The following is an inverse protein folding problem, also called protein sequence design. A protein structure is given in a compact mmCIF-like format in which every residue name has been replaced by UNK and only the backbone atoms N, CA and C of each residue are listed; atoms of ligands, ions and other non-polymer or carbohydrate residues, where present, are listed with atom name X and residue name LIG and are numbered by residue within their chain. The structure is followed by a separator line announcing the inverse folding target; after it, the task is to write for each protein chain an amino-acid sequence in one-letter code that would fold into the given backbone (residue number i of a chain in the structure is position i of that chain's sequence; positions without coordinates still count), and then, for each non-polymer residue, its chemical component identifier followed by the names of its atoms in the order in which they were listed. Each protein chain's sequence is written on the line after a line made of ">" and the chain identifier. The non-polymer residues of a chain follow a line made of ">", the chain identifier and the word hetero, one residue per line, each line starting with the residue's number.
data_IF_871100077062
#
_entry.id   IF_871100077062
#
_cell.length_a   1.000
_cell.length_b   1.000
_cell.length_c   1.000
_cell.angle_alpha   90.00
_cell.angle_beta   90.00
_cell.angle_gamma   90.00
#
_symmetry.space_group_name_H-M   'P 1'
#
loop_
_entity.id
_entity.type
_entity.pdbx_description
1 polymer ?
#
# COMPACT_ATOMS: atom_id res chain seq x y z
N UNK A 1 0.68 7.72 15.38
CA UNK A 1 1.56 6.70 15.55
C UNK A 1 2.53 6.20 16.64
N UNK A 2 2.84 4.44 16.72
CA UNK A 2 3.32 4.06 17.56
C UNK A 2 4.37 4.86 18.51
N UNK A 3 4.27 4.96 19.98
CA UNK A 3 5.55 6.01 20.28
C UNK A 3 6.60 4.65 20.99
N UNK A 4 6.36 3.68 20.76
CA UNK A 4 7.35 2.84 21.17
C UNK A 4 7.14 2.36 22.56
N UNK A 5 6.56 2.78 23.22
CA UNK A 5 6.06 2.16 24.70
C UNK A 5 5.23 0.83 24.52
N UNK A 6 4.25 0.68 23.81
CA UNK A 6 3.48 -0.51 23.44
C UNK A 6 3.49 -1.07 22.50
N UNK A 7 4.22 -2.07 21.77
CA UNK A 7 4.25 -2.54 20.53
C UNK A 7 3.09 -3.50 20.17
N UNK A 8 2.26 -3.33 19.03
CA UNK A 8 1.70 -4.44 19.31
C UNK A 8 1.49 -3.77 17.33
N UNK A 9 1.94 -5.52 17.47
CA UNK A 9 2.42 -5.90 15.49
C UNK A 9 1.82 -4.92 14.94
N UNK A 10 0.01 -5.20 14.65
CA UNK A 10 -1.03 -4.79 13.77
C UNK A 10 -0.81 -3.71 13.42
N UNK A 11 -1.02 -2.72 14.69
CA UNK A 11 -0.73 -1.25 14.59
C UNK A 11 0.68 -0.82 14.05
N UNK A 12 1.93 -1.46 14.38
CA UNK A 12 2.97 -0.92 13.74
C UNK A 12 2.94 -1.42 11.93
N UNK A 13 2.60 -2.50 11.51
CA UNK A 13 2.12 -2.70 9.94
C UNK A 13 1.44 -1.46 9.40
N UNK A 14 0.45 -1.49 10.03
CA UNK A 14 -0.41 -0.13 9.32
C UNK A 14 0.11 0.99 9.14
N UNK A 15 0.97 1.48 10.19
CA UNK A 15 1.87 2.26 10.56
C UNK A 15 2.85 3.18 9.41
N UNK A 16 3.29 1.81 9.16
CA UNK A 16 4.22 1.57 8.21
C UNK A 16 4.08 1.96 6.97
N UNK A 17 2.61 1.10 6.41
CA UNK A 17 1.98 1.50 5.38
C UNK A 17 1.35 2.80 5.00
N UNK A 18 1.09 3.62 6.09
CA UNK A 18 0.48 5.00 6.29
C UNK A 18 1.92 5.57 5.70
N UNK A 19 2.63 5.97 6.28
CA UNK A 19 4.25 6.04 6.31
C UNK A 19 5.00 5.70 4.62
N UNK A 20 4.57 5.23 4.31
CA UNK A 20 5.07 4.36 2.59
C UNK A 20 3.99 5.23 2.01
N UNK A 21 2.96 5.63 2.04
CA UNK A 21 2.03 6.45 0.90
C UNK A 21 1.64 7.66 1.64
N UNK A 22 2.25 8.48 2.99
CA UNK A 22 2.82 9.92 2.88
C UNK A 22 4.15 10.15 1.98
N UNK A 23 5.04 9.31 2.45
CA UNK A 23 6.16 9.83 1.09
C UNK A 23 6.23 9.07 -0.17
N UNK A 24 4.87 8.70 -0.68
CA UNK A 24 4.37 8.41 -2.09
C UNK A 24 4.60 10.15 -2.62
N UNK A 25 3.12 10.61 -1.71
CA UNK A 25 2.77 11.76 -1.81
C UNK A 25 3.40 13.03 -1.71
N UNK A 26 4.72 12.68 -0.95
CA UNK A 26 5.89 13.59 -0.99
C UNK A 26 6.60 13.70 -2.57
N UNK A 27 7.38 12.38 -2.53
CA UNK A 27 7.99 11.88 -3.79
C UNK A 27 7.11 12.70 -5.39
N UNK A 28 6.09 12.36 -5.30
CA UNK A 28 5.12 13.07 -6.04
C UNK A 28 5.12 14.17 -6.62
N UNK A 29 4.97 15.79 -5.39
CA UNK A 29 4.90 16.86 -5.12
C UNK A 29 6.54 17.25 -5.27
N UNK A 30 7.50 16.42 -5.04
CA UNK A 30 8.97 16.95 -5.44
C UNK A 30 9.52 16.62 -6.52
N UNK A 31 9.22 15.52 -7.45
CA UNK A 31 9.46 15.09 -8.91
C UNK A 31 8.55 15.56 -9.58
N UNK A 32 8.40 15.80 -10.61
CA UNK A 32 8.24 16.12 -11.87
C UNK A 32 7.38 15.07 -12.47
N UNK A 33 6.11 15.00 -13.11
CA UNK A 33 5.29 13.67 -12.98
C UNK A 33 6.22 13.27 -15.23
N UNK A 34 6.68 13.92 -15.61
CA UNK A 34 7.32 13.96 -16.95
C UNK A 34 8.56 13.33 -16.84
N UNK A 35 9.15 12.99 -15.44
CA UNK A 35 10.51 12.58 -15.34
C UNK A 35 10.38 11.57 -14.67
N UNK A 36 9.32 10.93 -13.88
CA UNK A 36 9.34 10.05 -12.39
C UNK A 36 8.00 10.49 -12.37
N UNK A 37 7.30 9.09 -12.00
CA UNK A 37 5.59 8.58 -12.04
C UNK A 37 5.80 8.29 -10.47
N UNK A 38 5.22 8.80 -9.38
CA UNK A 38 5.43 8.17 -7.51
C UNK A 38 4.11 8.03 -7.90
N UNK A 39 4.02 6.28 -7.73
CA UNK A 39 2.56 6.05 -6.86
C UNK A 39 1.94 4.94 -6.11
N UNK A 40 1.51 4.79 -5.40
CA UNK A 40 0.67 3.47 -4.68
C UNK A 40 -0.32 2.72 -4.93
N UNK A 41 0.08 1.78 -4.78
CA UNK A 41 -1.44 0.83 -4.98
C UNK A 41 -1.45 -0.36 -3.98
N UNK A 42 -3.06 -0.62 -4.17
CA UNK A 42 -3.32 -2.07 -3.35
C UNK A 42 -3.93 -3.16 -4.13
N UNK A 43 -3.13 -4.43 -4.60
CA UNK A 43 -3.25 -5.29 -5.34
C UNK A 43 -4.36 -5.72 -4.49
N UNK A 44 -4.41 -5.87 -3.68
CA UNK A 44 -5.32 -7.08 -3.09
C UNK A 44 -4.82 -7.49 -2.24
N UNK A 45 -5.78 -8.90 -1.59
CA UNK A 45 -4.84 -9.55 -0.29
C UNK A 45 -4.28 -10.92 -0.54
N UNK A 46 -3.02 -10.79 -1.03
CA UNK A 46 -2.31 -12.39 -1.02
C UNK A 46 -2.33 -13.26 0.46
N UNK A 47 -3.06 -13.52 0.24
CA UNK A 47 -3.55 -14.36 2.14
C UNK A 47 -2.27 -15.55 2.05
N UNK A 48 -1.81 -16.02 1.10
CA UNK A 48 -1.12 -17.26 0.80
C UNK A 48 0.20 -16.94 1.06
N UNK A 49 0.69 -15.63 1.05
CA UNK A 49 2.10 -15.06 1.03
C UNK A 49 2.80 -15.13 2.38
N UNK A 50 3.99 -15.46 2.53
CA UNK A 50 5.03 -15.59 3.59
C UNK A 50 4.58 -14.52 5.05
N UNK A 51 4.20 -13.50 4.48
CA UNK A 51 3.74 -12.32 5.23
C UNK A 51 3.29 -13.00 6.74
N UNK A 52 2.25 -13.76 6.80
CA UNK A 52 2.06 -14.56 7.72
C UNK A 52 2.38 -15.92 8.38
N UNK A 53 3.60 -15.98 8.16
CA UNK A 53 4.63 -17.04 8.43
C UNK A 53 4.41 -16.96 10.24
N UNK A 54 4.87 -16.08 10.74
CA UNK A 54 4.83 -15.75 12.24
C UNK A 54 3.46 -15.82 13.12
N UNK A 55 2.24 -16.23 12.60
CA UNK A 55 0.91 -16.42 12.98
C UNK A 55 0.50 -17.53 12.85
N UNK A 56 -0.30 -17.42 13.91
CA UNK A 56 -0.44 -19.43 14.31
C UNK A 56 -1.34 -19.81 13.48
N UNK A 57 -0.92 -21.33 13.37
CA UNK A 57 -1.62 -21.82 12.07
C UNK A 57 -2.59 -22.19 11.65
N UNK A 58 -3.42 -21.99 12.59
CA UNK A 58 -5.00 -21.77 12.41
C UNK A 58 -5.62 -21.05 11.95
N UNK A 59 -4.63 -19.70 11.96
CA UNK A 59 -4.78 -17.98 11.55
C UNK A 59 -4.56 -18.62 10.02
N UNK A 60 -3.38 -19.18 9.68
CA UNK A 60 -3.33 -19.57 8.15
C UNK A 60 -4.13 -20.20 7.49
N UNK A 61 -4.96 -21.35 7.85
CA UNK A 61 -5.79 -22.13 7.69
C UNK A 61 -6.55 -21.28 6.61
N UNK A 62 -7.23 -20.89 7.95
CA UNK A 62 -8.65 -20.15 7.46
C UNK A 62 -8.86 -18.87 7.17
N UNK A 63 -7.52 -17.92 7.29
CA UNK A 63 -7.34 -16.38 6.95
C UNK A 63 -7.87 -16.46 4.95
N UNK A 64 -7.25 -17.40 4.34
CA UNK A 64 -7.36 -17.84 2.79
C UNK A 64 -8.61 -17.68 2.23
N UNK A 65 -9.53 -18.42 3.27
CA UNK A 65 -11.17 -18.73 3.23
C UNK A 65 -11.77 -17.50 3.45
N UNK A 66 -11.26 -16.63 4.83
CA UNK A 66 -12.19 -15.55 5.67
C UNK A 66 -12.11 -14.28 4.45
N UNK A 67 -11.08 -14.23 3.64
CA UNK A 67 -10.66 -13.16 2.73
C UNK A 67 -11.17 -13.86 1.36
N UNK A 68 -11.53 -14.57 1.06
CA UNK A 68 -12.03 -15.29 0.02
C UNK A 68 -13.52 -15.32 -0.41
N UNK A 69 -14.36 -15.77 0.77
CA UNK A 69 -15.58 -15.68 0.91
C UNK A 69 -16.26 -14.20 1.54
N UNK A 70 -15.54 -13.69 2.59
CA UNK A 70 -16.45 -12.82 3.75
C UNK A 70 -16.29 -11.61 3.18
N UNK A 71 -14.79 -11.19 2.94
CA UNK A 71 -13.90 -9.81 3.17
C UNK A 71 -13.70 -9.88 1.18
N UNK A 72 -13.87 -10.97 0.62
CA UNK A 72 -13.51 -10.55 -1.14
C UNK A 72 -12.28 -9.97 -1.44
N UNK A 73 -11.37 -9.90 -0.61
CA UNK A 73 -10.15 -9.61 -0.24
C UNK A 73 -8.83 -9.99 -1.44
N UNK A 74 -9.27 -11.30 -1.55
CA UNK A 74 -8.14 -12.27 -1.19
C UNK A 74 -8.14 -12.21 -3.14
N UNK A 75 -7.04 -12.43 -3.42
CA UNK A 75 -5.80 -12.53 -4.61
C UNK A 75 -5.24 -13.57 -4.87
N UNK A 76 -4.71 -14.08 -6.09
CA UNK A 76 -3.86 -14.89 -6.16
C UNK A 76 -2.26 -14.08 -6.06
N UNK A 77 -0.87 -14.68 -5.89
CA UNK A 77 -0.26 -13.92 -6.63
C UNK A 77 0.31 -13.67 -8.07
N UNK A 78 -0.30 -13.90 -9.02
CA UNK A 78 -0.41 -13.83 -10.38
C UNK A 78 -1.03 -12.77 -10.82
N UNK A 79 -2.73 -12.62 -9.61
CA UNK A 79 -3.18 -11.59 -9.90
C UNK A 79 -2.40 -10.56 -9.36
N UNK A 80 -2.07 -10.31 -8.53
CA UNK A 80 -1.53 -9.30 -7.64
C UNK A 80 -0.32 -8.71 -8.63
N UNK A 81 0.11 -9.82 -9.34
CA UNK A 81 1.95 -9.20 -10.16
C UNK A 81 1.21 -8.60 -11.12
N UNK A 82 -0.01 -9.14 -12.07
CA UNK A 82 -0.49 -8.44 -12.76
C UNK A 82 -0.73 -7.16 -12.62
N UNK A 83 -1.69 -6.88 -11.48
CA UNK A 83 -1.95 -5.34 -11.40
C UNK A 83 -1.20 -4.46 -11.45
N UNK A 84 0.52 -4.95 -10.11
CA UNK A 84 1.34 -4.27 -10.30
C UNK A 84 2.23 -4.22 -11.43
N UNK A 85 2.13 -5.02 -12.26
CA UNK A 85 2.81 -4.83 -14.39
C UNK A 85 1.76 -3.61 -14.66
N UNK A 86 0.33 -3.37 -14.23
CA UNK A 86 -0.48 -2.88 -15.05
C UNK A 86 -0.33 -1.09 -14.68
N UNK A 87 -0.13 -0.93 -13.61
CA UNK A 87 0.21 0.15 -13.09
C UNK A 87 1.53 0.82 -13.19
N UNK A 88 2.65 0.16 -13.99
CA UNK A 88 3.70 0.44 -14.48
C UNK A 88 3.87 0.21 -16.11
N UNK A 89 2.93 -0.04 -16.77
CA UNK A 89 3.01 -0.43 -18.16
C UNK A 89 1.91 0.46 -18.98
N UNK A 90 1.04 0.49 -18.07
CA UNK A 90 -0.60 1.29 -19.00
C UNK A 90 -0.47 2.68 -18.60
N UNK A 91 -0.52 3.38 -19.82
CA UNK A 91 -0.18 4.81 -19.69
C UNK A 91 -1.64 5.41 -19.28
N UNK A 92 -2.60 5.02 -18.87
CA UNK A 92 -3.63 5.17 -18.55
C UNK A 92 -3.82 5.36 -16.76
N UNK A 93 -2.68 4.85 -16.36
CA UNK A 93 -2.69 4.81 -14.92
C UNK A 93 -0.89 5.77 -14.85
N UNK A 94 -0.77 6.21 -15.60
CA UNK A 94 1.01 7.03 -15.41
C UNK A 94 0.12 8.01 -15.16
N UNK A 95 0.12 8.46 -13.83
CA UNK A 95 -0.50 9.80 -12.93
C UNK A 95 0.46 9.53 -11.49
N UNK A 96 0.96 10.62 -10.85
CA UNK A 96 1.66 10.85 -9.83
C UNK A 96 0.74 11.31 -8.76
N UNK A 97 1.13 10.60 -7.70
CA UNK A 97 0.13 11.04 -5.80
C UNK A 97 -0.88 10.22 -6.46
N UNK A 98 -1.35 9.34 -6.79
CA UNK A 98 -2.14 8.43 -6.96
C UNK A 98 -1.99 7.06 -5.96
N UNK A 99 -3.37 6.61 -5.63
CA UNK A 99 -3.64 5.33 -4.80
C UNK A 99 -4.19 4.43 -5.30
N UNK A 100 -4.02 3.57 -6.29
CA UNK A 100 -4.71 2.77 -7.65
C UNK A 100 -5.05 1.43 -6.60
N UNK A 101 -6.61 1.33 -6.64
CA UNK A 101 -7.28 0.34 -6.30
C UNK A 101 -8.13 -0.87 -7.12
N UNK A 102 -8.43 -2.00 -7.04
CA UNK A 102 -9.43 -2.74 -7.81
C UNK A 102 -10.56 -2.98 -6.96
N UNK A 103 -11.78 -2.77 -7.59
CA UNK A 103 -13.38 -2.99 -7.24
C UNK A 103 -13.26 -4.59 -7.87
N UNK A 104 -14.36 -5.04 -6.93
CA UNK A 104 -14.40 -6.57 -7.49
C UNK A 104 -13.15 -7.48 -7.13
N UNK A 105 -11.79 -7.02 -5.73
CA UNK A 105 -11.14 -7.74 -6.17
C UNK A 105 -10.17 -9.23 -6.05
N UNK A 106 -11.68 -9.77 -5.94
CA UNK A 106 -11.36 -11.70 -6.78
C UNK A 106 -11.39 -11.72 -8.62
N UNK A 107 -12.07 -10.82 -8.45
CA UNK A 107 -12.18 -10.86 -10.19
C UNK A 107 -10.98 -10.13 -11.43
N UNK A 108 -10.71 -10.82 -12.26
CA UNK A 108 -9.11 -10.97 -12.77
C UNK A 108 -9.36 -9.66 -13.69
N UNK A 109 -10.40 -9.04 -14.55
CA UNK A 109 -11.12 -8.37 -14.77
C UNK A 109 -11.89 -7.07 -14.17
N UNK A 110 -11.39 -6.74 -13.05
CA UNK A 110 -11.60 -5.55 -11.52
C UNK A 110 -11.53 -4.04 -12.06
N UNK A 111 -12.28 -3.27 -12.44
CA UNK A 111 -11.42 -2.32 -12.58
C UNK A 111 -10.38 -1.63 -11.66
N UNK A 112 -10.19 -1.27 -12.43
CA UNK A 112 -9.17 -0.06 -11.29
C UNK A 112 -9.36 1.35 -11.04
N UNK A 113 -9.23 2.09 -9.81
CA UNK A 113 -10.01 2.94 -9.47
C UNK A 113 -8.81 3.61 -8.57
N UNK A 114 -8.80 5.21 -8.54
CA UNK A 114 -8.27 5.77 -7.92
C UNK A 114 -8.68 5.99 -6.47
N UNK A 115 -8.35 5.49 -5.41
CA UNK A 115 -8.65 5.27 -3.85
C UNK A 115 -8.67 6.76 -3.17
N UNK A 116 -9.33 6.89 -2.90
CA UNK A 116 -9.73 8.80 -2.23
C UNK A 116 -8.38 8.29 -0.76
N UNK A 117 -7.70 9.48 -0.80
CA UNK A 117 -6.33 9.09 0.68
C UNK A 117 -7.03 9.60 1.44
N UNK A 118 -6.56 9.46 2.85
CA UNK A 118 -6.99 9.86 4.28
C UNK A 118 -6.87 11.07 4.33
N UNK A 119 -7.45 11.94 5.38
CA UNK A 119 -6.55 13.30 5.70
C UNK A 119 -5.28 12.95 6.11
N UNK A 120 -5.06 12.06 6.78
CA UNK A 120 -3.71 11.77 7.49
C UNK A 120 -2.14 11.94 6.19
N UNK A 121 -3.05 11.50 5.32
CA UNK A 121 -2.08 11.40 4.03
C UNK A 121 -2.16 12.38 3.31
N UNK A 122 -2.88 13.57 3.17
CA UNK A 122 -2.54 15.00 2.57
C UNK A 122 -2.38 15.32 3.58
N UNK A 123 -2.44 15.23 5.02
CA UNK A 123 -1.91 16.39 5.88
C UNK A 123 -0.25 16.94 6.00
N UNK A 124 0.08 18.10 5.50
CA UNK A 124 1.29 18.91 4.71
C UNK A 124 2.18 18.70 5.57
N UNK A 125 1.94 18.75 7.44
CA UNK A 125 2.88 19.18 8.21
C UNK A 125 3.33 17.66 8.83
N UNK A 126 2.15 16.90 8.98
CA UNK A 126 2.54 14.92 9.32
C UNK A 126 3.37 14.42 7.75
N UNK A 127 3.20 15.04 6.59
CA UNK A 127 3.89 14.52 5.74
C UNK A 127 5.49 15.25 5.79
N UNK A 128 5.84 16.16 5.74
CA UNK A 128 6.81 17.18 6.19
C UNK A 128 8.19 16.40 7.09
N UNK A 129 7.33 15.95 7.86
CA UNK A 129 7.59 15.35 9.17
C UNK A 129 8.21 14.19 9.02
N UNK A 130 7.40 13.44 8.31
CA UNK A 130 7.88 12.29 8.10
C UNK A 130 8.86 12.17 7.16
N UNK A 131 8.89 13.07 5.93
CA UNK A 131 10.19 12.80 5.06
C UNK A 131 11.53 13.30 5.89
N UNK A 132 11.56 14.75 7.03
CA UNK A 132 12.72 14.93 7.19
C UNK A 132 13.13 13.84 7.85
N UNK A 133 12.14 13.07 8.92
CA UNK A 133 12.47 12.36 9.84
C UNK A 133 13.27 10.72 8.91
N UNK A 134 12.60 10.48 8.12
CA UNK A 134 13.14 9.37 6.95
C UNK A 134 14.46 9.84 6.55
N UNK A 135 14.87 10.86 5.95
CA UNK A 135 15.98 11.43 5.33
C UNK A 135 16.66 11.52 6.26
N UNK A 136 16.74 11.98 7.47
CA UNK A 136 17.52 11.77 8.92
C UNK A 136 17.95 10.30 8.79
N UNK A 137 16.67 9.46 9.30
CA UNK A 137 17.36 8.17 9.39
C UNK A 137 18.20 7.05 8.16
N UNK A 138 17.90 7.67 7.00
CA UNK A 138 19.02 7.20 5.86
C UNK A 138 20.05 7.76 5.86
N UNK A 139 20.33 8.75 6.24
CA UNK A 139 21.76 9.92 5.93
C UNK A 139 21.60 10.87 5.66
N UNK A 140 20.73 11.07 4.49
CA UNK A 140 20.39 11.76 3.54
C UNK A 140 20.21 13.45 4.04
N UNK A 141 20.62 14.28 3.73
CA UNK A 141 20.36 15.47 3.92
C UNK A 141 19.46 16.23 3.25
#
# INVERSE_FOLDING_TARGET
>A
MANGRKFKPGKAYKDSKLCNMITVQELAKRYPSEKIICNSLYPGCVANSKLFRNTPWIFRLLFPIFQKYITRGYVTEKLAGQRVASVATDSDLFQSGVHWSWGNRQKLVAKVFSQKLSKRIIDSQLSQKTWNLSMKLVGLK
#
